data_IF_483601204650
#
_entry.id   IF_483601204650
#
_cell.length_a   1.000
_cell.length_b   1.000
_cell.length_c   1.000
_cell.angle_alpha   90.00
_cell.angle_beta   90.00
_cell.angle_gamma   90.00
#
_symmetry.space_group_name_H-M   'P 1'
#
loop_
_entity.id
_entity.type
_entity.pdbx_description
1 polymer ?
#
# COMPACT_ATOMS: atom_id res chain seq x y z
N UNK A 1 -9.41 -25.62 23.02
CA UNK A 1 -8.84 -26.41 22.45
C UNK A 1 -8.12 -27.58 22.94
N UNK A 2 -8.04 -29.19 22.64
CA UNK A 2 -7.46 -30.08 23.07
C UNK A 2 -6.69 -30.69 21.93
N UNK A 3 -5.49 -31.24 22.20
CA UNK A 3 -4.63 -32.11 21.91
C UNK A 3 -4.37 -33.22 22.14
N UNK A 4 -4.31 -34.07 21.40
CA UNK A 4 -4.50 -35.65 21.51
C UNK A 4 -3.28 -36.28 20.60
N UNK A 5 -2.56 -36.68 20.93
CA UNK A 5 -1.75 -37.92 19.88
C UNK A 5 -1.84 -39.39 20.09
N UNK A 6 -1.99 -40.10 19.32
CA UNK A 6 -1.60 -41.52 19.07
C UNK A 6 -1.08 -42.63 18.07
N UNK A 7 -0.64 -43.06 17.97
CA UNK A 7 0.26 -43.87 17.12
C UNK A 7 -1.24 -45.19 16.68
N UNK A 8 -1.37 -44.78 15.08
CA UNK A 8 -2.40 -45.48 14.34
C UNK A 8 -1.12 -46.05 13.24
N UNK A 9 -1.17 -47.32 12.66
CA UNK A 9 -0.75 -47.85 11.79
C UNK A 9 0.51 -47.26 10.90
N UNK A 10 1.70 -47.06 11.88
CA UNK A 10 2.84 -46.65 11.92
C UNK A 10 2.86 -44.80 11.56
N UNK A 11 2.12 -44.65 11.65
CA UNK A 11 1.77 -43.09 11.64
C UNK A 11 1.50 -42.25 13.44
N UNK A 12 2.40 -41.39 13.57
CA UNK A 12 1.87 -40.42 14.50
C UNK A 12 0.95 -39.62 13.92
N UNK A 13 -0.48 -40.25 14.57
CA UNK A 13 -1.67 -39.16 14.42
C UNK A 13 -1.62 -38.00 15.71
N UNK A 14 -2.45 -36.76 15.48
CA UNK A 14 -2.65 -36.04 15.98
C UNK A 14 -4.00 -35.34 15.74
N UNK A 15 -5.06 -35.57 17.30
CA UNK A 15 -6.47 -34.91 16.86
C UNK A 15 -6.32 -33.92 17.68
N UNK A 16 -6.42 -32.81 17.13
CA UNK A 16 -7.34 -31.52 17.58
C UNK A 16 -8.74 -31.10 17.59
N UNK A 17 -8.96 -31.11 18.62
CA UNK A 17 -10.45 -30.76 19.18
C UNK A 17 -10.56 -29.58 19.35
N UNK A 18 -11.33 -28.88 18.79
CA UNK A 18 -11.44 -27.29 18.51
C UNK A 18 -13.15 -27.31 18.87
N UNK A 19 -13.71 -26.72 20.05
CA UNK A 19 -14.94 -26.33 19.99
C UNK A 19 -15.41 -25.19 19.84
N UNK A 20 -16.05 -25.13 18.45
CA UNK A 20 -16.46 -24.46 17.33
C UNK A 20 -17.67 -23.45 18.04
N UNK A 21 -18.17 -23.70 19.21
CA UNK A 21 -19.00 -22.81 19.89
C UNK A 21 -18.21 -21.43 20.63
N UNK A 22 -17.02 -21.93 21.29
CA UNK A 22 -16.39 -20.99 21.33
C UNK A 22 -15.69 -20.17 20.33
N UNK A 23 -15.83 -20.13 19.35
CA UNK A 23 -15.09 -19.39 18.27
C UNK A 23 -16.59 -18.90 17.41
N UNK A 24 -16.35 -17.24 17.32
CA UNK A 24 -17.39 -16.51 16.84
C UNK A 24 -17.73 -16.83 15.11
N UNK A 25 -17.84 -16.69 14.65
CA UNK A 25 -18.41 -17.08 13.06
C UNK A 25 -17.24 -15.96 12.38
N UNK A 26 -17.31 -16.93 11.17
CA UNK A 26 -15.59 -15.96 10.63
C UNK A 26 -14.42 -17.00 10.13
N UNK A 27 -13.30 -16.19 9.71
CA UNK A 27 -11.97 -16.80 9.42
C UNK A 27 -11.49 -17.00 10.49
N UNK A 28 -10.86 -18.05 10.66
CA UNK A 28 -9.72 -18.42 12.39
C UNK A 28 -8.31 -18.94 11.45
N UNK A 29 -7.16 -18.57 11.85
CA UNK A 29 -5.98 -19.39 11.82
C UNK A 29 -5.39 -19.78 12.83
N UNK A 30 -5.31 -21.11 12.80
CA UNK A 30 -4.74 -21.89 13.99
C UNK A 30 -3.20 -22.05 13.49
N UNK A 31 -2.39 -21.50 14.39
CA UNK A 31 -1.09 -22.05 13.97
C UNK A 31 -0.88 -23.18 15.34
N UNK A 32 -0.33 -24.12 14.58
CA UNK A 32 0.23 -25.98 15.15
C UNK A 32 1.82 -25.68 14.87
N UNK A 33 2.30 -25.50 16.32
CA UNK A 33 3.95 -25.69 16.50
C UNK A 33 3.81 -27.07 16.71
N UNK A 34 5.03 -27.68 16.60
CA UNK A 34 5.41 -28.79 16.94
C UNK A 34 7.34 -28.52 17.37
N UNK A 35 7.39 -29.50 18.91
CA UNK A 35 8.61 -29.68 19.55
C UNK A 35 9.12 -31.07 19.24
N UNK A 36 10.85 -30.55 18.66
CA UNK A 36 11.36 -31.46 17.96
C UNK A 36 12.82 -31.69 18.53
N UNK A 37 13.64 -32.56 19.14
CA UNK A 37 15.20 -31.97 19.95
C UNK A 37 15.02 -31.19 21.07
N UNK A 38 13.76 -30.80 21.70
CA UNK A 38 13.68 -29.76 22.56
C UNK A 38 12.89 -28.16 22.32
N UNK A 39 13.30 -28.22 20.39
CA UNK A 39 13.04 -26.79 20.72
C UNK A 39 11.53 -26.70 19.64
N UNK A 40 11.09 -25.50 20.15
CA UNK A 40 9.79 -25.26 19.16
C UNK A 40 9.65 -24.99 17.88
N UNK A 41 8.96 -25.19 16.98
CA UNK A 41 9.11 -24.56 15.73
C UNK A 41 7.79 -25.04 14.75
N UNK A 42 7.58 -24.24 13.84
CA UNK A 42 6.07 -24.29 12.80
C UNK A 42 6.73 -25.78 11.63
N UNK A 43 5.58 -26.03 11.45
CA UNK A 43 5.76 -27.32 9.99
C UNK A 43 5.68 -26.13 9.08
N UNK A 44 6.63 -26.28 8.46
CA UNK A 44 7.25 -25.57 6.52
C UNK A 44 7.92 -27.02 6.13
N UNK A 45 7.47 -26.70 4.70
CA UNK A 45 7.97 -27.57 4.26
C UNK A 45 9.99 -27.03 3.26
N UNK A 46 10.47 -28.01 2.65
CA UNK A 46 11.42 -27.95 2.68
C UNK A 46 12.01 -26.24 1.59
N UNK A 47 11.06 -25.75 1.49
CA UNK A 47 11.42 -24.50 0.67
C UNK A 47 10.84 -23.15 2.05
N UNK A 48 10.73 -23.63 2.78
CA UNK A 48 10.33 -22.46 4.22
C UNK A 48 8.63 -22.16 4.35
N UNK A 49 7.97 -22.72 3.07
CA UNK A 49 7.01 -22.66 2.63
C UNK A 49 5.99 -23.45 3.92
N UNK A 50 4.82 -22.37 4.68
CA UNK A 50 4.08 -22.93 5.74
C UNK A 50 3.10 -24.04 5.32
N UNK A 51 2.69 -25.07 6.24
CA UNK A 51 1.66 -25.99 6.02
C UNK A 51 0.62 -25.68 6.37
N UNK A 52 -0.33 -25.75 5.91
CA UNK A 52 -1.62 -24.94 6.12
C UNK A 52 -3.20 -26.12 5.42
N UNK A 53 -4.01 -26.30 6.14
CA UNK A 53 -5.11 -26.61 5.73
C UNK A 53 -6.39 -25.98 5.80
N UNK A 54 -7.31 -25.55 4.79
CA UNK A 54 -8.75 -24.77 4.79
C UNK A 54 -9.81 -25.62 5.05
N UNK A 55 -10.32 -25.53 5.86
CA UNK A 55 -11.31 -25.99 5.97
C UNK A 55 -12.67 -25.40 6.99
N UNK A 56 -13.78 -25.26 5.71
CA UNK A 56 -15.01 -25.12 6.27
C UNK A 56 -15.65 -25.75 6.99
N UNK A 57 -16.36 -25.18 8.11
CA UNK A 57 -17.37 -25.63 9.54
C UNK A 57 -18.36 -24.85 9.47
N UNK A 58 -19.49 -25.60 9.14
CA UNK A 58 -21.23 -25.09 9.46
C UNK A 58 -21.15 -24.90 11.07
N UNK A 59 -22.90 -24.29 10.80
CA UNK A 59 -23.04 -24.28 12.32
C UNK A 59 -23.63 -25.50 13.69
N UNK A 60 -23.83 -26.71 12.53
CA UNK A 60 -23.57 -27.73 13.47
C UNK A 60 -22.38 -28.42 13.44
N UNK A 61 -21.19 -27.60 13.32
CA UNK A 61 -19.89 -28.49 13.44
C UNK A 61 -18.95 -29.49 12.65
N UNK A 62 -20.31 -29.95 11.02
CA UNK A 62 -19.69 -30.60 10.20
C UNK A 62 -19.23 -29.79 9.01
N UNK A 63 -18.27 -30.36 8.50
CA UNK A 63 -17.36 -29.90 7.19
C UNK A 63 -18.54 -29.34 5.92
N UNK A 64 -18.25 -28.03 5.28
CA UNK A 64 -19.17 -27.88 4.26
C UNK A 64 -18.17 -27.06 3.38
N UNK A 65 -18.60 -27.52 1.88
CA UNK A 65 -17.37 -27.00 1.08
C UNK A 65 -17.40 -25.31 0.70
N UNK A 66 -16.51 -25.28 -0.05
CA UNK A 66 -15.73 -23.80 0.25
C UNK A 66 -16.90 -23.07 -0.76
N UNK A 67 -17.81 -23.81 -1.80
CA UNK A 67 -18.49 -23.08 -2.62
C UNK A 67 -19.65 -22.95 -1.87
N UNK A 68 -20.14 -23.29 -0.79
CA UNK A 68 -21.24 -23.06 0.18
C UNK A 68 -20.84 -22.06 0.80
N UNK A 69 -19.61 -21.60 1.39
CA UNK A 69 -19.22 -20.52 2.12
C UNK A 69 -18.79 -19.15 1.51
N UNK A 70 -18.40 -19.48 -0.02
CA UNK A 70 -18.94 -17.88 -0.62
C UNK A 70 -20.25 -18.05 -1.28
N UNK A 71 -21.30 -18.76 -1.42
CA UNK A 71 -22.58 -18.62 -1.66
C UNK A 71 -23.34 -17.55 -0.58
N UNK A 72 -23.01 -18.48 1.38
CA UNK A 72 -23.38 -17.86 2.20
C UNK A 72 -22.76 -16.23 2.69
N UNK A 73 -21.51 -16.02 1.86
CA UNK A 73 -20.99 -14.83 2.18
C UNK A 73 -22.21 -13.43 1.35
N UNK A 74 -22.93 -13.44 0.61
CA UNK A 74 -24.07 -13.14 0.33
C UNK A 74 -24.64 -12.61 0.83
N UNK A 75 -24.89 -12.95 2.20
CA UNK A 75 -25.92 -12.64 3.31
C UNK A 75 -25.62 -12.10 4.34
N UNK A 76 -23.90 -11.46 4.58
CA UNK A 76 -23.35 -11.14 5.18
C UNK A 76 -23.46 -9.67 5.60
N UNK A 77 -23.58 -8.95 6.84
CA UNK A 77 -23.63 -7.77 7.39
C UNK A 77 -22.05 -6.79 6.88
N UNK A 78 -21.98 -6.07 6.14
CA UNK A 78 -21.01 -4.97 6.12
C UNK A 78 -19.58 -5.06 6.92
N UNK A 79 -20.26 -5.23 8.15
CA UNK A 79 -19.69 -5.21 9.64
C UNK A 79 -18.60 -6.62 9.63
N UNK A 80 -19.29 -7.44 9.22
CA UNK A 80 -18.86 -9.18 9.33
C UNK A 80 -17.82 -9.25 8.05
N UNK A 81 -18.26 -8.66 6.91
CA UNK A 81 -17.10 -8.75 5.35
C UNK A 81 -15.73 -8.44 5.81
N UNK A 82 -15.84 -6.91 6.81
CA UNK A 82 -14.67 -5.89 7.03
C UNK A 82 -13.69 -7.29 8.35
N UNK A 83 -14.36 -7.50 9.03
CA UNK A 83 -14.01 -8.80 10.52
C UNK A 83 -13.23 -9.93 9.82
N UNK A 84 -13.93 -10.75 8.62
CA UNK A 84 -13.84 -11.66 7.59
C UNK A 84 -12.81 -11.68 6.81
N UNK A 85 -12.32 -10.27 5.96
CA UNK A 85 -11.43 -10.10 4.96
C UNK A 85 -10.54 -9.41 5.69
N UNK A 86 -10.25 -8.77 7.31
CA UNK A 86 -8.97 -8.49 8.28
C UNK A 86 -8.26 -9.69 8.49
N UNK A 87 -8.70 -10.82 8.08
CA UNK A 87 -8.42 -12.10 9.07
C UNK A 87 -8.07 -13.11 7.90
N UNK A 88 -8.91 -12.99 6.83
CA UNK A 88 -7.98 -13.51 5.20
C UNK A 88 -7.21 -12.70 5.22
N UNK A 89 -7.00 -11.75 5.00
CA UNK A 89 -5.47 -10.34 4.64
C UNK A 89 -4.62 -10.83 4.91
N UNK A 90 -5.06 -11.21 6.57
CA UNK A 90 -3.49 -12.02 7.48
C UNK A 90 -3.11 -13.29 6.59
N UNK A 91 -4.03 -14.50 6.13
CA UNK A 91 -3.78 -15.65 5.58
C UNK A 91 -2.98 -15.15 4.52
N UNK A 92 -3.74 -14.38 3.74
CA UNK A 92 -3.14 -14.45 1.86
C UNK A 92 -1.51 -13.79 2.61
N UNK A 93 -0.74 -12.49 3.37
CA UNK A 93 0.19 -12.28 4.11
C UNK A 93 1.85 -13.59 4.22
N UNK A 94 0.86 -14.74 3.99
CA UNK A 94 1.87 -15.77 4.72
C UNK A 94 2.18 -16.35 3.93
N UNK A 95 3.79 -17.00 3.49
CA UNK A 95 4.00 -17.74 2.48
C UNK A 95 3.38 -19.47 2.88
N UNK A 96 2.83 -19.72 2.12
CA UNK A 96 2.27 -21.00 1.90
C UNK A 96 2.71 -21.98 0.73
N UNK A 97 3.44 -23.70 1.97
CA UNK A 97 3.40 -24.79 0.90
C UNK A 97 2.67 -24.57 -0.53
N UNK A 98 3.56 -24.66 -1.42
CA UNK A 98 2.47 -25.28 -3.05
C UNK A 98 1.84 -26.32 -2.53
N UNK A 99 2.09 -27.22 -1.65
CA UNK A 99 0.79 -28.50 -1.59
C UNK A 99 -0.30 -28.17 -0.80
N UNK A 100 -0.56 -26.89 -0.70
CA UNK A 100 -1.66 -26.15 0.26
C UNK A 100 -2.66 -25.84 -0.52
N UNK A 101 -2.06 -25.17 -1.82
CA UNK A 101 -3.03 -24.29 -3.13
C UNK A 101 -4.09 -25.16 -3.11
N UNK A 102 -4.07 -26.23 -3.67
CA UNK A 102 -5.55 -26.83 -4.17
C UNK A 102 -6.49 -27.19 -3.07
N UNK A 103 -5.82 -26.83 -1.61
CA UNK A 103 -7.16 -27.03 -0.63
C UNK A 103 -7.81 -25.75 -0.09
N UNK A 104 -6.78 -24.60 0.23
CA UNK A 104 -6.81 -23.30 0.01
C UNK A 104 -7.40 -22.31 -1.04
N UNK A 105 -7.97 -23.22 -2.47
CA UNK A 105 -8.57 -22.25 -3.92
C UNK A 105 -9.34 -21.52 -3.69
N UNK A 106 -10.39 -22.15 -3.13
CA UNK A 106 -11.68 -21.31 -3.04
C UNK A 106 -11.79 -19.88 -1.67
N UNK A 107 -10.50 -20.29 -1.20
CA UNK A 107 -10.39 -19.17 -0.34
C UNK A 107 -9.61 -17.69 -1.79
N UNK A 108 -9.53 -17.91 -2.43
CA UNK A 108 -9.18 -16.60 -3.23
C UNK A 108 -10.57 -15.95 -3.68
N UNK A 109 -11.35 -17.23 -4.07
CA UNK A 109 -12.71 -16.87 -4.21
C UNK A 109 -13.60 -15.96 -3.45
N UNK A 110 -13.52 -16.75 -2.52
CA UNK A 110 -14.16 -16.27 -1.24
C UNK A 110 -13.61 -14.75 -1.13
N UNK A 111 -12.26 -14.49 -1.21
CA UNK A 111 -11.84 -13.21 -0.36
C UNK A 111 -12.41 -11.93 -1.67
N UNK A 112 -12.34 -12.19 -2.82
CA UNK A 112 -12.75 -11.49 -3.88
C UNK A 112 -14.61 -11.30 -4.20
N UNK A 113 -15.62 -12.30 -3.35
CA UNK A 113 -16.51 -11.97 -3.20
C UNK A 113 -16.49 -10.72 -1.67
N UNK A 114 -15.52 -11.06 -0.76
CA UNK A 114 -15.94 -10.11 0.88
C UNK A 114 -15.60 -8.65 0.09
N UNK A 115 -14.20 -8.84 -0.69
CA UNK A 115 -14.11 -7.13 -1.79
C UNK A 115 -14.85 -6.72 -2.56
N UNK A 116 -15.87 -7.55 -3.42
CA UNK A 116 -17.29 -7.24 -4.13
C UNK A 116 -18.03 -6.79 -3.10
N UNK A 117 -18.29 -7.46 -2.19
CA UNK A 117 -19.40 -6.35 -1.55
C UNK A 117 -19.18 -5.50 -0.47
N UNK A 118 -17.81 -5.19 -0.17
CA UNK A 118 -17.27 -3.79 0.25
C UNK A 118 -17.15 -3.00 -0.72
N UNK A 119 -17.39 -3.02 -1.97
CA UNK A 119 -16.86 -2.25 -2.89
C UNK A 119 -18.07 -1.23 -2.98
N UNK A 120 -17.50 0.45 -3.38
CA UNK A 120 -18.83 1.26 -2.59
C UNK A 120 -19.12 1.50 -1.58
N UNK A 121 -18.28 0.72 -0.88
CA UNK A 121 -18.80 1.08 1.17
C UNK A 121 -17.04 1.03 1.40
N UNK A 122 -16.37 1.66 0.45
CA UNK A 122 -15.22 1.93 1.35
C UNK A 122 -15.04 2.91 2.65
N UNK A 123 -16.07 3.75 2.44
CA UNK A 123 -16.01 5.37 3.04
C UNK A 123 -16.56 5.23 4.61
N UNK A 124 -17.36 3.81 5.07
CA UNK A 124 -17.46 3.49 6.29
C UNK A 124 -16.22 2.52 7.08
N UNK A 125 -15.56 2.11 6.31
CA UNK A 125 -14.40 1.20 6.97
C UNK A 125 -13.14 1.58 6.73
N UNK A 126 -13.06 3.18 6.80
CA UNK A 126 -11.43 3.95 5.80
C UNK A 126 -10.39 3.27 7.38
N UNK A 127 -10.65 3.34 8.40
CA UNK A 127 -9.65 2.72 9.99
C UNK A 127 -9.42 1.50 9.14
N UNK A 128 -10.54 0.07 9.33
CA UNK A 128 -10.40 -1.20 8.88
C UNK A 128 -9.53 -1.39 7.51
N UNK A 129 -9.53 -0.54 6.81
CA UNK A 129 -9.09 -0.60 5.42
C UNK A 129 -7.47 0.32 4.80
N UNK A 130 -7.80 1.11 6.12
CA UNK A 130 -6.50 1.69 6.14
C UNK A 130 -5.34 0.57 7.25
N UNK A 131 -5.50 0.21 7.94
CA UNK A 131 -4.75 -0.76 8.83
C UNK A 131 -4.54 -1.78 7.69
N UNK A 132 -5.46 -2.52 7.09
CA UNK A 132 -5.24 -3.48 6.03
C UNK A 132 -4.50 -3.08 4.88
N UNK A 133 -4.16 -2.24 4.73
CA UNK A 133 -2.98 -1.44 4.05
C UNK A 133 -1.62 -1.27 4.22
N UNK A 134 -1.85 -1.02 5.93
CA UNK A 134 -0.35 -0.74 6.70
C UNK A 134 0.00 -2.13 7.17
N UNK A 135 -0.25 -3.13 6.48
CA UNK A 135 -0.33 -4.53 6.92
C UNK A 135 0.95 -5.27 6.37
N UNK A 136 2.37 -5.68 6.88
CA UNK A 136 3.45 -6.56 6.30
C UNK A 136 3.40 -7.66 6.12
N UNK A 137 4.25 -8.28 5.46
CA UNK A 137 4.25 -9.62 5.72
C UNK A 137 5.19 -10.13 7.19
N UNK A 138 4.68 -10.99 7.78
CA UNK A 138 5.39 -11.15 9.01
C UNK A 138 6.69 -11.46 9.10
N UNK A 139 7.73 -11.01 9.86
CA UNK A 139 9.07 -11.40 9.95
C UNK A 139 9.98 -12.54 9.46
N UNK A 140 8.70 -13.52 9.91
CA UNK A 140 9.27 -14.99 9.71
C UNK A 140 8.82 -15.71 8.47
N UNK A 141 8.75 -14.41 7.20
CA UNK A 141 8.36 -14.93 6.09
C UNK A 141 9.40 -15.05 5.24
N UNK A 142 9.63 -15.64 4.46
CA UNK A 142 10.93 -15.50 3.57
C UNK A 142 11.34 -14.30 2.60
N UNK A 143 12.31 -13.66 2.79
CA UNK A 143 12.38 -12.10 2.53
C UNK A 143 11.97 -12.01 0.85
N UNK A 144 11.45 -11.26 0.28
CA UNK A 144 11.08 -11.17 -0.77
C UNK A 144 9.63 -11.73 -1.52
N UNK A 145 8.81 -12.23 -0.24
CA UNK A 145 8.01 -12.62 -0.54
C UNK A 145 6.39 -11.84 -1.19
N UNK A 146 6.03 -11.68 -2.48
CA UNK A 146 4.85 -10.62 -2.14
C UNK A 146 3.47 -11.69 -2.36
N UNK A 147 2.45 -11.05 -1.26
CA UNK A 147 1.65 -11.61 -1.15
C UNK A 147 0.39 -11.72 -2.08
N UNK A 148 -0.39 -12.65 -3.02
CA UNK A 148 -1.03 -12.82 -3.74
C UNK A 148 -2.45 -12.11 -3.82
N UNK A 149 -2.96 -11.63 -2.58
CA UNK A 149 -3.91 -10.21 -2.88
C UNK A 149 -3.63 -9.45 -1.75
N UNK A 150 -3.99 -8.13 -2.12
CA UNK A 150 -3.61 -7.51 -2.10
C UNK A 150 -4.70 -6.23 -1.30
N UNK A 151 -5.53 -5.79 -0.20
CA UNK A 151 -6.76 -5.12 -0.10
C UNK A 151 -6.81 -3.95 -0.60
N UNK A 152 -5.36 -2.90 -0.07
CA UNK A 152 -5.47 -1.52 -0.51
C UNK A 152 -5.27 -1.22 -2.31
N UNK A 153 -5.08 -2.68 -3.43
CA UNK A 153 -5.05 -2.76 -4.58
C UNK A 153 -6.43 -2.75 -5.07
N UNK A 154 -7.51 -3.86 -4.46
CA UNK A 154 -8.51 -4.28 -4.32
C UNK A 154 -9.84 -2.87 -4.35
N UNK A 155 -9.69 -2.68 -3.22
CA UNK A 155 -10.38 -1.39 -2.46
C UNK A 155 -9.64 -0.21 -2.19
N UNK A 156 -8.99 0.35 -3.35
CA UNK A 156 -8.23 1.41 -3.15
C UNK A 156 -8.95 2.76 -3.01
N UNK A 157 -10.19 3.19 -3.30
CA UNK A 157 -11.07 4.00 -2.72
C UNK A 157 -10.90 4.60 -1.55
N UNK A 158 -10.09 3.44 -0.42
CA UNK A 158 -9.67 4.38 0.88
C UNK A 158 -8.71 5.35 1.10
N UNK A 159 -8.23 5.56 -0.31
CA UNK A 159 -7.14 6.76 -0.70
C UNK A 159 -8.07 7.86 -1.24
N UNK A 160 -9.17 7.73 -1.47
CA UNK A 160 -9.97 8.26 -2.23
C UNK A 160 -11.04 9.36 -1.02
N UNK A 161 -10.53 9.00 -0.06
CA UNK A 161 -11.10 9.55 1.12
C UNK A 161 -11.51 11.01 1.11
N UNK A 162 -12.50 11.82 1.73
CA UNK A 162 -12.01 12.90 1.95
C UNK A 162 -11.00 13.26 3.58
N UNK A 163 -10.20 14.37 3.03
CA UNK A 163 -9.15 14.23 4.83
C UNK A 163 -9.56 14.10 5.83
N UNK A 164 -10.52 14.40 5.91
CA UNK A 164 -11.20 14.82 7.63
C UNK A 164 -11.71 13.08 8.38
N UNK A 165 -12.04 12.19 7.74
CA UNK A 165 -12.15 10.86 7.81
C UNK A 165 -10.97 10.01 8.12
N UNK A 166 -9.65 10.82 7.58
CA UNK A 166 -8.50 9.77 7.93
C UNK A 166 -8.25 10.55 9.68
N UNK A 167 -8.92 11.18 10.11
CA UNK A 167 -8.72 11.32 11.62
C UNK A 167 -8.74 10.34 12.60
N UNK A 168 -9.50 9.22 12.21
CA UNK A 168 -9.66 7.68 13.16
C UNK A 168 -8.68 6.52 12.58
N UNK A 169 -7.61 7.14 11.56
CA UNK A 169 -6.47 5.72 11.32
C UNK A 169 -5.79 5.35 12.13
N UNK A 170 -5.48 4.71 12.76
CA UNK A 170 -4.94 3.91 13.82
C UNK A 170 -3.22 4.20 13.76
N UNK A 171 -2.89 4.93 14.47
CA UNK A 171 -1.23 5.08 15.05
C UNK A 171 -0.48 3.27 14.62
N UNK A 172 0.17 3.20 13.31
CA UNK A 172 1.45 2.44 13.30
C UNK A 172 2.43 2.57 12.73
N UNK A 173 3.64 2.10 13.17
CA UNK A 173 4.61 2.55 12.58
C UNK A 173 5.02 1.84 11.22
N UNK A 174 4.06 2.91 9.93
CA UNK A 174 3.89 2.75 8.96
C UNK A 174 3.68 3.98 8.11
N UNK A 175 4.65 4.39 7.01
CA UNK A 175 4.63 5.62 6.07
C UNK A 175 3.02 5.96 5.85
N UNK A 176 2.28 4.93 5.36
CA UNK A 176 0.94 5.63 5.18
C UNK A 176 0.02 5.89 6.69
N UNK A 177 0.37 5.77 7.85
CA UNK A 177 0.15 6.13 9.47
C UNK A 177 0.23 7.40 9.65
N UNK A 178 1.27 7.72 9.35
CA UNK A 178 2.07 9.33 9.58
C UNK A 178 1.18 10.15 8.93
N UNK A 179 1.15 9.66 7.26
CA UNK A 179 0.31 10.66 6.21
C UNK A 179 -0.78 10.91 6.12
N UNK A 180 -1.43 9.62 6.43
CA UNK A 180 -3.12 9.75 6.75
C UNK A 180 -3.51 10.22 7.54
N UNK A 181 -2.89 10.22 8.61
CA UNK A 181 -3.15 11.03 10.00
C UNK A 181 -2.99 12.48 9.90
N UNK A 182 -1.71 13.23 8.94
CA UNK A 182 -1.36 14.44 8.79
C UNK A 182 -2.36 14.96 8.03
N UNK A 183 -2.90 14.55 6.99
CA UNK A 183 -4.11 15.33 5.94
C UNK A 183 -5.18 15.74 6.74
N UNK A 184 -5.83 15.68 7.70
CA UNK A 184 -6.85 16.08 8.44
C UNK A 184 -6.48 17.68 8.94
N UNK A 185 -5.00 17.99 8.89
CA UNK A 185 -4.53 18.84 9.57
C UNK A 185 -4.80 20.42 8.20
N UNK A 186 -4.86 19.65 7.28
CA UNK A 186 -4.99 20.75 5.87
C UNK A 186 -6.74 21.50 6.06
N UNK A 187 -7.06 21.92 7.20
CA UNK A 187 -8.36 22.66 7.44
C UNK A 187 -8.30 24.20 7.12
N UNK A 188 -9.11 24.91 6.67
CA UNK A 188 -8.92 26.22 6.41
C UNK A 188 -7.96 26.87 5.77
N UNK A 189 -6.51 27.80 6.10
CA UNK A 189 -6.14 28.60 5.59
C UNK A 189 -4.51 27.38 5.10
N UNK A 190 -4.56 26.19 5.40
CA UNK A 190 -3.06 25.57 5.32
C UNK A 190 -1.96 25.80 5.71
N UNK A 191 -1.61 27.75 5.62
CA UNK A 191 -0.48 28.12 6.22
C UNK A 191 -0.05 27.80 7.87
N UNK A 192 -0.80 27.30 8.41
CA UNK A 192 -0.45 27.21 10.24
C UNK A 192 0.70 25.70 10.02
N UNK A 193 -0.13 24.93 9.14
CA UNK A 193 0.60 23.56 9.03
C UNK A 193 2.54 23.52 8.56
N UNK A 194 3.28 24.62 7.85
CA UNK A 194 4.06 24.70 7.58
C UNK A 194 4.86 25.19 8.97
N UNK A 195 6.23 24.30 9.37
CA UNK A 195 7.05 24.06 10.03
C UNK A 195 6.53 23.23 11.82
N UNK A 196 4.88 22.61 11.70
CA UNK A 196 4.34 21.90 12.38
C UNK A 196 4.01 20.72 12.21
N UNK A 197 3.39 21.19 10.84
CA UNK A 197 3.24 19.28 10.41
C UNK A 197 3.85 18.82 8.81
N UNK A 198 4.02 19.84 8.25
CA UNK A 198 4.94 20.30 7.05
C UNK A 198 6.26 20.32 7.03
N UNK A 199 7.41 20.33 6.40
CA UNK A 199 8.41 20.80 6.33
C UNK A 199 8.39 22.25 5.93
N UNK A 200 9.02 23.09 6.42
CA UNK A 200 8.53 24.61 5.59
C UNK A 200 8.97 25.05 4.23
N UNK A 201 9.66 24.24 3.76
CA UNK A 201 9.93 24.19 1.95
C UNK A 201 8.64 23.90 1.26
N UNK A 202 7.90 23.28 1.45
CA UNK A 202 6.56 23.19 0.91
C UNK A 202 6.21 24.10 0.80
N UNK A 203 6.32 25.17 1.81
CA UNK A 203 5.41 26.48 1.94
C UNK A 203 6.49 27.67 0.46
N UNK A 204 7.84 27.31 -0.08
CA UNK A 204 8.51 27.99 -0.81
C UNK A 204 7.92 28.19 -2.41
N UNK A 205 7.26 26.70 -2.03
CA UNK A 205 6.73 26.29 -4.02
C UNK A 205 5.74 26.94 -3.69
N UNK A 206 4.81 28.07 -3.22
CA UNK A 206 3.90 29.08 -3.49
C UNK A 206 4.61 29.66 -4.60
N UNK A 207 3.43 29.88 -5.45
CA UNK A 207 3.91 31.90 -6.03
C UNK A 207 4.39 32.71 -5.29
N UNK A 208 3.18 33.05 -4.37
CA UNK A 208 3.25 33.84 -3.00
C UNK A 208 4.07 33.37 -1.57
N UNK A 209 5.33 32.54 -2.22
CA UNK A 209 5.96 32.25 -0.42
C UNK A 209 6.48 32.96 0.16
N UNK A 210 6.44 34.32 0.16
CA UNK A 210 6.59 35.68 1.15
C UNK A 210 5.62 35.99 1.86
N UNK A 211 4.01 35.46 1.45
CA UNK A 211 2.98 35.67 2.04
C UNK A 211 2.71 34.58 3.06
N UNK A 212 3.17 33.48 2.39
CA UNK A 212 2.75 32.15 3.10
C UNK A 212 3.69 32.13 4.12
N UNK A 213 5.38 32.55 4.18
CA UNK A 213 5.80 32.51 5.81
C UNK A 213 5.19 33.84 6.45
N UNK A 214 4.08 35.02 6.56
CA UNK A 214 3.70 35.89 7.37
C UNK A 214 2.29 35.12 7.58
N UNK A 215 1.96 33.63 7.54
CA UNK A 215 0.67 33.16 7.82
C UNK A 215 -0.50 33.32 6.97
N UNK A 216 0.28 33.71 5.74
CA UNK A 216 -0.86 33.88 4.33
C UNK A 216 -1.96 32.91 3.67
N UNK A 217 -2.45 33.19 3.29
CA UNK A 217 -2.84 31.82 2.18
C UNK A 217 -1.79 31.37 1.29
N UNK A 218 -1.56 30.18 0.87
CA UNK A 218 -0.74 29.60 0.02
C UNK A 218 -1.46 29.57 -1.23
N UNK A 219 -0.52 30.00 -2.57
CA UNK A 219 -1.50 30.11 -4.02
C UNK A 219 -0.32 29.90 -5.16
N UNK A 220 -1.23 29.44 -6.19
CA UNK A 220 -0.29 27.92 -6.90
C UNK A 220 0.99 27.98 -7.03
N UNK A 221 0.82 26.34 -6.71
CA UNK A 221 2.12 25.76 -6.63
C UNK A 221 3.10 25.00 -7.82
N UNK A 222 3.94 25.26 -7.16
CA UNK A 222 4.76 25.13 -8.68
C UNK A 222 6.26 24.38 -8.39
N UNK A 223 5.44 23.00 -9.19
CA UNK A 223 6.34 21.85 -8.94
C UNK A 223 7.63 22.13 -9.12
N UNK A 224 8.52 22.54 -10.33
CA UNK A 224 9.52 23.58 -10.47
C UNK A 224 10.43 23.91 -8.99
N UNK A 225 9.48 24.73 -8.72
CA UNK A 225 10.48 25.88 -7.75
C UNK A 225 10.02 24.68 -6.10
N UNK A 226 9.69 23.75 -6.42
CA UNK A 226 9.48 22.78 -4.89
C UNK A 226 10.78 21.92 -5.06
N UNK A 227 10.72 20.80 -6.42
CA UNK A 227 12.21 20.43 -7.13
C UNK A 227 13.39 21.09 -6.45
N UNK A 228 13.49 22.42 -6.81
CA UNK A 228 14.80 23.41 -6.75
C UNK A 228 15.04 23.34 -5.24
N UNK A 229 14.03 23.67 -4.60
CA UNK A 229 14.11 23.85 -3.02
C UNK A 229 14.17 22.93 -1.93
N UNK A 230 14.05 21.61 -2.19
CA UNK A 230 14.40 20.50 -1.96
C UNK A 230 15.96 19.46 -2.51
N UNK A 231 16.29 20.18 -3.44
CA UNK A 231 17.36 19.84 -4.00
C UNK A 231 18.56 21.17 -2.98
N UNK A 232 18.22 21.92 -3.20
CA UNK A 232 18.94 22.78 -2.42
C UNK A 232 18.87 22.70 -0.62
N UNK A 233 17.77 22.21 -0.44
CA UNK A 233 18.12 21.95 1.15
C UNK A 233 18.47 20.54 1.43
N UNK A 234 18.81 19.81 0.71
CA UNK A 234 19.10 18.54 1.02
C UNK A 234 18.59 18.24 2.54
N UNK A 235 18.93 16.68 3.10
CA UNK A 235 18.38 16.06 3.95
C UNK A 235 18.89 16.20 5.13
N UNK A 236 18.54 17.04 5.97
CA UNK A 236 19.67 16.82 7.17
C UNK A 236 19.04 15.75 7.78
N UNK A 237 20.03 15.50 8.91
CA UNK A 237 19.87 13.97 9.98
C UNK A 237 19.79 13.00 8.63
N UNK A 238 20.43 12.87 7.52
CA UNK A 238 20.47 11.86 6.74
C UNK A 238 21.02 10.66 7.31
N UNK A 239 22.02 10.69 8.37
CA UNK A 239 22.24 9.15 8.98
C UNK A 239 20.77 8.68 9.82
N UNK A 240 19.78 9.41 9.66
CA UNK A 240 18.69 8.21 10.52
C UNK A 240 18.05 7.43 9.96
N UNK A 241 18.71 7.91 8.49
CA UNK A 241 18.00 6.99 7.27
C UNK A 241 18.72 5.39 7.34
N UNK A 242 19.71 5.37 8.15
CA UNK A 242 20.52 4.17 8.47
C UNK A 242 19.63 2.97 9.24
N UNK A 243 18.70 3.29 10.08
CA UNK A 243 17.61 3.17 10.70
C UNK A 243 16.43 2.58 9.98
N UNK A 244 16.14 1.61 9.66
CA UNK A 244 15.22 0.72 9.05
C UNK A 244 13.72 1.40 9.52
N UNK A 245 13.70 1.41 11.00
CA UNK A 245 12.36 1.61 11.63
C UNK A 245 12.47 3.37 11.59
N UNK A 246 13.32 3.62 10.78
CA UNK A 246 12.47 5.59 11.43
C UNK A 246 11.45 6.15 10.48
N UNK A 247 10.80 6.97 10.78
CA UNK A 247 9.85 7.38 10.23
C UNK A 247 10.16 8.58 10.08
N UNK A 248 9.42 9.51 8.80
CA UNK A 248 9.41 11.07 9.52
C UNK A 248 8.39 11.79 10.35
N UNK A 249 9.22 12.55 11.24
CA UNK A 249 7.69 13.52 12.01
C UNK A 249 7.39 14.65 11.68
N UNK A 250 6.31 14.71 12.77
CA UNK A 250 5.32 15.99 12.25
C UNK A 250 6.61 16.97 12.17
N UNK A 251 6.30 18.43 11.19
CA UNK A 251 7.62 19.42 10.70
C UNK A 251 8.24 18.93 9.57
N UNK A 252 8.76 17.36 9.45
CA UNK A 252 9.50 16.84 8.21
C UNK A 252 8.61 16.48 7.09
N UNK A 253 7.57 16.21 7.34
CA UNK A 253 6.68 15.95 6.00
C UNK A 253 6.48 16.84 4.98
N UNK A 254 7.15 15.98 3.79
CA UNK A 254 7.24 17.01 2.55
C UNK A 254 8.71 17.85 3.16
N UNK A 255 9.70 17.38 3.86
CA UNK A 255 10.58 17.82 3.06
C UNK A 255 11.99 16.93 2.79
N UNK A 256 13.05 17.43 2.88
CA UNK A 256 13.86 16.32 1.79
C UNK A 256 14.30 15.05 2.81
N UNK A 257 14.04 14.95 4.18
CA UNK A 257 14.47 13.88 4.84
C UNK A 257 12.79 13.08 4.16
N UNK A 258 11.98 13.79 4.63
CA UNK A 258 10.70 12.84 4.22
C UNK A 258 10.92 11.67 2.53
N UNK A 259 11.44 12.88 1.95
CA UNK A 259 11.50 12.69 0.34
C UNK A 259 12.86 11.45 0.38
N UNK A 260 13.92 11.55 0.79
CA UNK A 260 14.81 10.73 1.33
C UNK A 260 14.57 9.00 1.66
N UNK A 261 13.81 9.24 2.80
CA UNK A 261 13.68 7.77 3.31
C UNK A 261 12.40 7.11 2.50
N UNK A 262 11.30 8.08 1.64
CA UNK A 262 10.68 7.53 0.83
C UNK A 262 11.32 6.48 -0.35
N UNK A 263 12.20 6.81 -0.86
CA UNK A 263 13.44 6.40 -1.66
C UNK A 263 14.02 5.36 -1.42
N UNK A 264 14.65 5.58 0.23
CA UNK A 264 15.67 4.29 1.08
C UNK A 264 14.56 3.04 1.29
N UNK A 265 13.41 3.61 1.55
CA UNK A 265 12.43 2.35 1.34
C UNK A 265 11.70 1.93 0.49
N UNK A 266 12.04 2.42 -0.85
CA UNK A 266 11.54 2.00 -2.23
C UNK A 266 12.54 1.29 -2.66
N UNK A 267 14.16 1.98 -2.16
CA UNK A 267 15.31 0.58 -2.56
C UNK A 267 15.19 -0.56 -2.04
N UNK A 268 15.07 -0.46 -0.77
CA UNK A 268 14.86 -1.73 0.41
C UNK A 268 13.77 -2.61 -0.26
N UNK A 269 12.69 -2.43 -0.65
CA UNK A 269 11.47 -2.70 -0.90
C UNK A 269 12.09 -3.46 -2.54
N UNK A 270 12.95 -2.46 -3.36
CA UNK A 270 12.88 -3.31 -4.41
C UNK A 270 13.56 -4.63 -4.11
N UNK A 271 15.24 -4.27 -3.52
CA UNK A 271 16.10 -5.38 -3.17
C UNK A 271 15.48 -6.69 -2.79
N UNK A 272 14.66 -6.87 -2.03
CA UNK A 272 13.87 -7.26 -0.97
C UNK A 272 12.76 -8.48 -2.11
N UNK A 273 12.60 -7.26 -2.73
CA UNK A 273 11.72 -8.46 -4.29
C UNK A 273 12.46 -8.87 -4.84
N UNK A 274 13.81 -8.50 -5.30
CA UNK A 274 14.51 -9.58 -5.74
C UNK A 274 14.99 -11.01 -5.60
N UNK A 275 14.72 -10.95 -3.86
CA UNK A 275 15.17 -12.43 -4.01
C UNK A 275 14.02 -13.27 -4.22
N UNK A 276 12.82 -13.33 -4.78
CA UNK A 276 12.12 -14.33 -5.16
C UNK A 276 12.07 -13.74 -6.29
N UNK A 277 11.57 -15.10 -7.35
CA UNK A 277 10.71 -14.80 -8.62
C UNK A 277 9.57 -14.48 -8.91
N UNK A 278 8.89 -13.51 -9.43
CA UNK A 278 7.70 -12.73 -9.20
C UNK A 278 7.35 -12.53 -10.80
N UNK A 279 6.28 -13.81 -10.79
CA UNK A 279 5.50 -12.55 -12.28
C UNK A 279 4.78 -11.48 -12.00
N UNK A 280 4.00 -11.16 -10.73
CA UNK A 280 3.57 -10.15 -10.52
C UNK A 280 5.04 -9.24 -11.05
N UNK A 281 6.08 -8.56 -9.78
CA UNK A 281 7.20 -7.98 -10.23
C UNK A 281 7.54 -7.46 -11.88
N UNK A 282 7.52 -8.48 -12.68
CA UNK A 282 7.96 -8.54 -14.14
C UNK A 282 7.02 -7.70 -14.56
N UNK A 283 5.23 -8.13 -14.58
CA UNK A 283 4.37 -7.50 -15.00
C UNK A 283 4.12 -5.92 -14.12
N UNK A 284 4.03 -5.45 -13.61
CA UNK A 284 4.53 -4.36 -12.68
C UNK A 284 5.38 -3.65 -12.78
N UNK A 285 6.77 -3.95 -13.48
CA UNK A 285 7.87 -3.23 -13.86
C UNK A 285 7.14 -2.64 -15.15
N UNK A 286 7.03 -4.01 -15.97
CA UNK A 286 6.61 -3.50 -17.65
C UNK A 286 5.40 -3.02 -17.43
N UNK A 287 4.49 -2.84 -16.84
CA UNK A 287 3.50 -1.68 -17.02
C UNK A 287 4.08 -0.35 -16.16
N UNK A 288 4.92 0.09 -15.01
CA UNK A 288 5.36 0.81 -14.89
C UNK A 288 6.21 1.86 -15.76
N UNK A 289 6.86 0.94 -16.43
CA UNK A 289 7.83 1.61 -17.68
C UNK A 289 6.69 2.47 -18.65
N UNK A 290 5.48 1.09 -18.89
CA UNK A 290 5.08 1.30 -20.11
C UNK A 290 4.54 2.72 -19.95
N UNK A 291 3.70 2.86 -18.84
CA UNK A 291 2.73 4.00 -18.21
C UNK A 291 3.86 5.21 -17.91
N UNK A 292 5.15 5.36 -17.88
CA UNK A 292 5.88 6.32 -17.75
C UNK A 292 6.41 6.42 -19.56
N UNK A 293 6.30 5.94 -19.89
CA UNK A 293 6.62 6.40 -21.58
C UNK A 293 4.99 6.73 -22.14
N UNK A 294 4.06 6.75 -22.03
CA UNK A 294 3.00 7.24 -22.08
C UNK A 294 2.14 8.61 -21.70
N UNK A 295 2.65 8.54 -19.94
CA UNK A 295 2.51 9.73 -19.21
C UNK A 295 4.05 10.71 -18.84
N UNK A 296 4.95 11.05 -19.13
CA UNK A 296 6.30 11.35 -18.42
C UNK A 296 6.13 12.52 -17.83
N UNK A 297 4.84 12.98 -18.06
CA UNK A 297 4.95 14.67 -17.37
C UNK A 297 3.59 15.01 -17.40
N UNK A 298 2.69 16.32 -16.22
CA UNK A 298 1.48 16.55 -16.59
C UNK A 298 0.94 17.08 -18.00
N UNK A 299 -0.38 17.21 -18.32
CA UNK A 299 -0.37 17.86 -19.52
C UNK A 299 -1.07 19.11 -19.70
N UNK A 300 -1.72 19.86 -20.63
CA UNK A 300 -1.95 20.90 -20.38
C UNK A 300 -3.43 20.96 -19.43
N UNK A 301 -3.99 19.58 -19.02
CA UNK A 301 -5.40 19.69 -18.53
C UNK A 301 -5.65 20.23 -16.93
N UNK A 302 -4.34 19.68 -16.00
CA UNK A 302 -3.79 20.63 -14.94
C UNK A 302 -3.40 21.95 -14.50
N UNK A 303 -3.38 22.14 -13.15
CA UNK A 303 -3.29 23.25 -12.59
C UNK A 303 -1.41 24.00 -13.55
N UNK A 304 -1.69 25.33 -13.73
CA UNK A 304 -0.59 25.84 -14.08
C UNK A 304 0.94 25.62 -13.94
N UNK A 305 1.03 25.74 -12.71
CA UNK A 305 2.22 25.52 -12.19
C UNK A 305 2.97 23.89 -11.77
N UNK A 306 1.65 23.15 -12.82
CA UNK A 306 2.36 21.85 -12.95
C UNK A 306 2.21 21.04 -14.27
N UNK A 307 2.10 22.46 -15.21
CA UNK A 307 2.31 21.97 -16.65
C UNK A 307 3.17 21.19 -17.31
N UNK A 308 3.37 20.23 -18.13
CA UNK A 308 4.89 20.19 -18.20
C UNK A 308 6.26 19.59 -17.60
N UNK A 309 5.50 19.60 -16.36
CA UNK A 309 6.58 19.02 -15.20
C UNK A 309 6.32 17.48 -15.01
N UNK A 310 7.85 17.08 -14.64
CA UNK A 310 8.02 15.76 -14.30
C UNK A 310 7.42 15.17 -12.43
N UNK A 311 6.75 14.56 -12.63
CA UNK A 311 6.08 14.01 -10.76
C UNK A 311 7.15 13.68 -10.62
N UNK A 312 7.93 13.36 -10.28
CA UNK A 312 9.27 12.53 -9.95
C UNK A 312 10.02 13.24 -9.21
N UNK A 313 9.87 13.32 -7.97
CA UNK A 313 11.12 13.98 -7.26
C UNK A 313 12.10 13.13 -7.09
N UNK A 314 13.56 13.92 -7.29
CA UNK A 314 14.88 13.01 -7.57
C UNK A 314 16.03 13.76 -6.64
N UNK A 315 16.53 13.69 -5.63
CA UNK A 315 17.39 14.37 -5.02
C UNK A 315 19.01 14.18 -5.45
N UNK A 316 18.81 12.80 -6.11
CA UNK A 316 20.31 12.62 -6.48
C UNK A 316 21.16 13.25 -8.16
N UNK A 317 19.98 13.76 -8.89
CA UNK A 317 20.41 14.12 -9.93
C UNK A 317 21.69 15.24 -10.37
N UNK A 318 22.19 15.41 -9.01
CA UNK A 318 23.59 16.36 -9.38
C UNK A 318 24.97 15.24 -8.49
N UNK A 319 24.89 13.82 -8.74
CA UNK A 319 26.18 13.15 -8.59
C UNK A 319 26.26 12.64 -9.68
N UNK A 320 27.46 13.34 -10.20
CA UNK A 320 28.00 13.07 -11.93
C UNK A 320 28.89 11.84 -11.92
N UNK A 321 28.64 10.68 -11.24
CA UNK A 321 29.38 9.44 -10.89
C UNK A 321 28.75 8.92 -12.45
N UNK A 322 29.59 7.99 -12.40
CA UNK A 322 29.39 7.27 -13.89
C UNK A 322 28.79 5.48 -12.89
N UNK A 323 27.37 5.07 -13.34
CA UNK A 323 26.80 3.88 -12.69
C UNK A 323 27.01 3.12 -13.57
N UNK A 324 27.33 1.92 -13.17
CA UNK A 324 27.42 0.87 -13.57
C UNK A 324 26.20 0.35 -14.57
N UNK A 325 26.01 -0.21 -15.63
CA UNK A 325 24.95 -0.77 -15.79
C UNK A 325 23.41 -1.61 -14.92
N UNK A 326 24.28 -2.26 -14.33
CA UNK A 326 23.31 -2.81 -12.74
C UNK A 326 22.32 -1.87 -11.96
N UNK A 327 23.12 -0.26 -11.79
CA UNK A 327 23.08 0.44 -10.91
C UNK A 327 21.86 1.30 -11.83
N UNK A 328 22.52 1.41 -13.03
CA UNK A 328 21.28 2.35 -14.18
C UNK A 328 20.15 1.73 -14.02
N UNK A 329 20.19 0.78 -14.38
CA UNK A 329 18.99 -0.43 -14.72
C UNK A 329 17.88 -0.23 -13.29
N UNK A 330 19.03 -0.44 -12.04
CA UNK A 330 18.25 -0.37 -10.65
C UNK A 330 17.40 1.13 -10.44
N UNK A 331 18.34 1.95 -10.69
CA UNK A 331 17.72 3.15 -10.65
C UNK A 331 16.50 3.59 -11.91
N UNK A 332 16.25 2.98 -12.86
CA UNK A 332 15.65 2.82 -14.04
C UNK A 332 13.99 2.03 -13.60
N UNK A 333 14.44 1.06 -12.81
CA UNK A 333 13.33 0.60 -12.01
C UNK A 333 12.41 1.57 -11.13
N UNK A 334 13.23 1.98 -9.96
CA UNK A 334 13.03 2.85 -9.26
C UNK A 334 12.13 4.38 -9.39
N UNK A 335 12.94 4.45 -10.85
CA UNK A 335 12.21 5.54 -10.98
C UNK A 335 10.94 5.64 -11.86
N UNK A 336 10.61 4.27 -12.29
CA UNK A 336 8.90 3.87 -13.05
C UNK A 336 8.12 3.53 -11.55
N UNK A 337 8.59 2.66 -10.72
CA UNK A 337 7.92 2.75 -9.71
C UNK A 337 7.51 3.79 -8.95
N UNK A 338 8.11 4.67 -8.76
CA UNK A 338 7.82 6.32 -7.84
C UNK A 338 7.15 6.73 -9.37
N UNK A 339 7.63 6.64 -10.28
CA UNK A 339 6.43 7.58 -11.30
C UNK A 339 4.91 6.86 -11.25
N UNK A 340 4.50 5.69 -11.03
CA UNK A 340 3.55 5.14 -10.99
C UNK A 340 2.69 5.54 -9.19
N UNK A 341 3.94 5.52 -8.28
CA UNK A 341 3.10 5.23 -6.95
C UNK A 341 2.89 7.11 -6.94
N UNK A 342 3.44 8.10 -7.69
CA UNK A 342 2.89 9.52 -8.13
C UNK A 342 1.76 9.56 -8.80
N UNK A 343 1.20 9.00 -9.92
CA UNK A 343 -0.34 9.32 -10.47
C UNK A 343 -1.11 8.32 -9.94
N UNK A 344 -0.65 7.13 -9.25
CA UNK A 344 -1.69 6.69 -8.62
C UNK A 344 -2.10 7.83 -6.90
N UNK A 345 -1.45 8.29 -6.22
CA UNK A 345 -1.86 8.85 -5.38
C UNK A 345 -2.59 10.00 -6.12
N UNK A 346 -1.95 11.38 -7.05
CA UNK A 346 -2.54 11.69 -7.95
C UNK A 346 -3.83 11.79 -8.21
N UNK A 347 -4.07 10.72 -9.05
CA UNK A 347 -5.48 10.36 -9.67
C UNK A 347 -6.93 9.76 -7.97
N UNK A 348 -5.74 8.96 -7.13
CA UNK A 348 -6.66 8.93 -5.70
C UNK A 348 -7.33 9.76 -5.27
N UNK A 349 -5.89 10.94 -5.08
CA UNK A 349 -6.51 12.19 -4.20
C UNK A 349 -7.43 13.59 -5.09
N UNK A 350 -7.33 13.08 -6.27
CA UNK A 350 -8.36 13.89 -7.38
C UNK A 350 -9.55 13.53 -7.25
N UNK A 351 -9.89 12.23 -6.81
CA UNK A 351 -11.60 11.47 -7.33
C UNK A 351 -12.16 12.40 -6.02
N UNK A 352 -11.86 12.86 -5.28
CA UNK A 352 -12.19 13.54 -4.07
C UNK A 352 -13.02 14.58 -4.59
N UNK A 353 -11.98 15.36 -5.74
CA UNK A 353 -12.77 16.72 -6.07
C UNK A 353 -13.16 16.71 -7.67
N UNK A 354 -13.11 15.51 -8.21
CA UNK A 354 -13.37 15.19 -9.63
C UNK A 354 -13.87 13.59 -9.64
N UNK A 355 -14.75 13.56 -9.04
CA UNK A 355 -15.41 11.87 -9.43
C UNK A 355 -15.45 11.40 -10.62
N UNK A 356 -14.93 10.00 -10.33
CA UNK A 356 -15.13 9.59 -11.64
C UNK A 356 -13.34 9.64 -12.52
N UNK A 357 -12.84 9.82 -11.88
CA UNK A 357 -10.84 10.50 -12.19
C UNK A 357 -10.38 9.03 -12.33
N UNK A 358 -10.56 8.36 -10.97
CA UNK A 358 -10.59 6.87 -10.44
C UNK A 358 -10.91 5.98 -11.60
N UNK A 359 -12.24 6.39 -12.41
CA UNK A 359 -12.64 5.22 -13.23
C UNK A 359 -11.41 5.30 -14.54
N UNK A 360 -11.41 6.37 -14.60
CA UNK A 360 -10.86 6.46 -16.13
C UNK A 360 -8.80 6.11 -15.61
N UNK A 361 -8.46 6.36 -14.56
CA UNK A 361 -7.57 6.01 -14.14
C UNK A 361 -7.21 4.47 -14.66
N UNK A 362 -8.38 4.08 -14.21
CA UNK A 362 -8.15 2.29 -13.93
C UNK A 362 -8.50 1.65 -15.71
N UNK A 363 -9.08 2.60 -16.39
CA UNK A 363 -9.43 2.01 -17.82
C UNK A 363 -8.59 2.59 -18.38
N UNK A 364 -7.10 3.58 -18.18
CA UNK A 364 -6.49 3.60 -18.86
C UNK A 364 -5.52 2.68 -18.57
N UNK A 365 -5.00 2.25 -17.11
CA UNK A 365 -4.01 1.15 -17.13
C UNK A 365 -4.33 -0.09 -17.06
N UNK A 366 -6.22 -1.09 -17.36
CA UNK A 366 -6.39 -1.53 -18.16
C UNK A 366 -6.19 -1.51 -19.87
N UNK A 367 -5.99 -0.57 -20.42
CA UNK A 367 -5.47 -0.57 -21.86
C UNK A 367 -3.99 -0.51 -21.75
N UNK A 368 -2.94 -0.01 -20.77
CA UNK A 368 -1.62 -0.18 -21.01
C UNK A 368 -1.39 -1.49 -20.42
N UNK A 369 -2.13 -2.28 -19.48
CA UNK A 369 -1.72 -3.89 -19.24
C UNK A 369 -1.88 -4.60 -20.35
N UNK A 370 -3.23 -4.50 -21.72
CA UNK A 370 -2.89 -5.00 -22.29
C UNK A 370 -1.57 -5.07 -23.55
N UNK A 371 -0.88 -3.61 -23.88
CA UNK A 371 0.29 -3.43 -24.41
C UNK A 371 1.43 -3.86 -23.41
N UNK A 372 1.59 -4.77 -22.44
CA UNK A 372 2.42 -5.70 -21.56
C UNK A 372 2.46 -7.31 -22.21
N UNK A 373 3.72 -7.68 -22.48
CA UNK A 373 3.62 -8.87 -23.10
C UNK A 373 3.60 -10.10 -22.27
N UNK A 374 4.08 -9.20 -20.37
CA UNK A 374 3.58 -10.72 -19.63
C UNK A 374 2.62 -10.74 -19.10
N UNK A 375 2.06 -12.28 -19.47
CA UNK A 375 0.91 -12.80 -19.28
C UNK A 375 0.12 -13.03 -17.51
N UNK A 376 -0.68 -13.13 -17.54
CA UNK A 376 -1.46 -13.38 -16.00
C UNK A 376 -1.87 -12.47 -15.00
N UNK A 377 -0.96 -11.35 -14.42
CA UNK A 377 -1.54 -10.62 -13.62
C UNK A 377 -2.14 -9.27 -13.93
N UNK A 378 -3.55 -9.11 -13.36
CA UNK A 378 -4.76 -8.14 -13.44
C UNK A 378 -3.82 -6.69 -13.02
N UNK A 379 -4.00 -5.67 -13.35
CA UNK A 379 -4.01 -4.10 -12.52
C UNK A 379 -3.55 -4.37 -11.65
N UNK A 380 -4.64 -4.92 -10.71
CA UNK A 380 -4.65 -4.85 -9.02
C UNK A 380 -3.85 -5.62 -8.44
N UNK A 381 -2.98 -6.31 -9.29
CA UNK A 381 -1.78 -7.15 -9.04
C UNK A 381 -0.27 -5.96 -9.06
N UNK A 382 -0.25 -5.53 -9.95
CA UNK A 382 0.47 -4.23 -10.29
C UNK A 382 0.71 -3.31 -9.22
N UNK A 383 -0.50 -2.84 -9.27
CA UNK A 383 -0.75 -2.07 -8.12
C UNK A 383 -0.64 -2.37 -6.58
N UNK A 384 -0.94 -3.59 -6.49
CA UNK A 384 -0.07 -4.28 -5.17
C UNK A 384 0.94 -4.30 -4.66
N UNK A 385 1.71 -4.51 -5.80
CA UNK A 385 3.25 -4.87 -6.64
C UNK A 385 3.64 -3.06 -5.48
N UNK A 386 3.45 -2.02 -6.32
CA UNK A 386 3.62 -0.72 -5.82
C UNK A 386 3.49 -0.65 -5.16
N UNK A 387 2.75 -0.73 -4.17
CA UNK A 387 1.96 -0.69 -2.79
C UNK A 387 2.74 -1.40 -1.88
N UNK A 388 3.19 -2.58 -2.30
CA UNK A 388 4.20 -3.71 -1.26
C UNK A 388 5.53 -2.75 -1.39
N UNK A 389 5.96 -2.98 -2.83
CA UNK A 389 7.64 -2.39 -2.09
C UNK A 389 7.88 -1.02 -2.36
N UNK A 390 6.93 0.20 -2.55
CA UNK A 390 6.95 1.69 -2.13
C UNK A 390 6.24 2.08 -1.21
N UNK A 391 5.81 1.48 -0.25
CA UNK A 391 4.66 2.67 0.55
C UNK A 391 5.01 3.95 0.86
N UNK A 392 6.34 3.84 1.50
CA UNK A 392 6.72 5.24 1.74
C UNK A 392 6.63 6.32 0.74
N UNK A 393 7.13 6.38 -0.48
CA UNK A 393 6.82 6.66 -1.87
C UNK A 393 5.30 6.82 -2.37
N UNK A 394 4.71 6.09 -1.95
CA UNK A 394 3.34 6.57 -2.46
C UNK A 394 2.87 7.46 -1.14
N UNK A 395 2.76 7.08 0.08
CA UNK A 395 2.27 8.05 1.08
C UNK A 395 3.03 9.46 1.04
N UNK A 396 4.16 9.69 0.83
CA UNK A 396 4.71 10.98 0.08
C UNK A 396 3.91 11.80 -1.02
N UNK A 397 3.59 11.15 -2.46
CA UNK A 397 3.09 11.75 -3.16
C UNK A 397 1.21 11.82 -2.30
N UNK A 398 0.91 11.07 -1.83
CA UNK A 398 -0.36 10.74 -1.53
C UNK A 398 -0.35 12.26 -0.62
N UNK A 399 0.12 12.42 0.19
CA UNK A 399 0.45 13.87 1.11
C UNK A 399 0.53 14.80 0.06
N UNK A 400 1.37 15.10 -0.63
CA UNK A 400 2.04 16.40 -1.89
C UNK A 400 0.75 16.63 -2.40
N UNK A 401 -0.36 15.18 -3.18
CA UNK A 401 -1.30 15.79 -3.96
C UNK A 401 -2.26 16.04 -2.97
N UNK A 402 -2.77 15.64 -1.86
CA UNK A 402 -3.38 16.08 -1.44
C UNK A 402 -3.29 17.77 -0.46
N UNK A 403 -2.16 18.16 -0.36
CA UNK A 403 -1.47 19.70 0.21
C UNK A 403 -1.98 20.07 -1.35
N UNK A 404 -1.37 19.96 -2.76
CA UNK A 404 -1.48 20.91 -3.82
C UNK A 404 -3.15 20.86 -3.88
N UNK A 405 -4.24 19.82 -4.33
CA UNK A 405 -5.41 20.02 -4.74
C UNK A 405 -5.93 20.51 -4.06
N UNK A 406 -5.55 20.78 -2.71
CA UNK A 406 -6.33 21.56 -1.45
C UNK A 406 -6.07 23.01 -1.48
N UNK A 407 -5.38 23.37 -2.14
CA UNK A 407 -5.13 24.70 -2.44
C UNK A 407 -5.74 25.34 -4.29
N UNK A 408 -5.48 24.29 -5.05
CA UNK A 408 -5.77 24.28 -6.18
C UNK A 408 -7.19 24.50 -6.66
N UNK A 409 -7.96 23.28 -6.10
CA UNK A 409 -9.36 23.20 -6.38
C UNK A 409 -10.43 22.98 -5.50
N UNK A 410 -9.93 23.02 -3.84
CA UNK A 410 -10.90 23.25 -2.93
C UNK A 410 -11.72 24.47 -2.87
N UNK A 411 -13.33 24.66 -3.01
CA UNK A 411 -13.80 25.66 -3.45
C UNK A 411 -13.70 26.77 -2.16
N UNK A 412 -13.54 25.73 -0.74
CA UNK A 412 -13.55 27.02 0.29
C UNK A 412 -12.03 28.00 0.71
N UNK A 413 -10.96 27.17 -0.20
CA UNK A 413 -9.96 27.72 -0.26
C UNK A 413 -9.62 29.11 -1.23
N UNK A 414 -10.40 28.80 -2.57
CA UNK A 414 -10.24 29.66 -3.50
C UNK A 414 -11.69 31.01 -3.21
N UNK A 415 -12.54 30.98 -2.27
CA UNK A 415 -13.78 31.90 -2.42
C UNK A 415 -13.52 32.86 -1.28
N UNK A 416 -12.38 33.09 -0.45
CA UNK A 416 -11.90 33.82 0.62
C UNK A 416 -10.98 35.09 0.46
#
# INVERSE_FOLDING_TARGET
MQVYSTDAQGKHVIYVLLDVETLKPGVWLLGFGARVGGAWGRLEDSSEGRIAVAVAVGITGKEVPGSQVIADAATLELREVVGRLTRLNEHFRQLWSPACYEQQSWLGQYYTMLVDLLRDHEDEYVTELADMAMCRPGDDVRQGFIAKQSVPASLNRVFTQPRAKYRQVNSRPHALSVVLRAMPSFKGAVAPVFGSVLHPIAGVAFKNSLEVNRGLRPRSFQLKAYREALVRTGPEGAHQLEDETFLPKEGELLGPLHLAHAWRDMERGLETSRLMPSMRKAAALALARQWRREQPAFDSTVPAGLRGERLVLDLSQMSGDELDDEEELKREHLCHIANACAWLAWYFRLEVRNPGALAKLHTRLGSLRRQVEVQGPVVSDCVGYYLHVAPAMFAFYLLLWELVLTIELDPAVQDV
#
